data_IF_453938080798
#
_entry.id   IF_453938080798
#
_cell.length_a   1.000
_cell.length_b   1.000
_cell.length_c   1.000
_cell.angle_alpha   90.00
_cell.angle_beta   90.00
_cell.angle_gamma   90.00
#
_symmetry.space_group_name_H-M   'P 1'
#
loop_
_entity.id
_entity.type
_entity.pdbx_description
1 polymer ?
#
# COMPACT_ATOMS: atom_id res chain seq x y z
N UNK A 1 -56.56 -25.31 33.69
CA UNK A 1 -55.69 -25.80 32.23
C UNK A 1 -55.42 -24.06 32.12
N UNK A 2 -54.52 -23.71 31.50
CA UNK A 2 -54.26 -22.21 31.30
C UNK A 2 -54.06 -22.10 30.05
N UNK A 3 -55.00 -21.41 29.59
CA UNK A 3 -55.71 -21.13 27.80
C UNK A 3 -54.28 -20.08 27.87
N UNK A 4 -53.26 -20.44 26.93
CA UNK A 4 -52.13 -19.54 26.20
C UNK A 4 -52.70 -18.83 25.30
N UNK A 5 -52.84 -17.75 25.52
CA UNK A 5 -53.12 -16.18 24.34
C UNK A 5 -52.13 -16.20 23.63
N UNK A 6 -52.10 -17.12 22.07
CA UNK A 6 -50.61 -16.73 21.19
C UNK A 6 -51.18 -15.67 21.08
N UNK A 7 -50.41 -14.44 21.12
CA UNK A 7 -50.62 -12.90 20.52
C UNK A 7 -49.90 -13.27 19.19
N UNK A 8 -51.03 -13.20 17.86
CA UNK A 8 -50.08 -12.59 16.64
C UNK A 8 -49.09 -11.53 16.48
N UNK A 9 -47.84 -12.22 16.60
CA UNK A 9 -46.61 -11.53 16.61
C UNK A 9 -47.24 -11.02 14.64
N UNK A 10 -47.56 -9.44 14.58
CA UNK A 10 -47.31 -8.59 13.21
C UNK A 10 -46.23 -8.35 13.24
N UNK A 11 -45.49 -9.40 12.15
CA UNK A 11 -44.56 -9.25 11.60
C UNK A 11 -44.68 -8.72 10.57
N UNK A 12 -43.90 -7.18 10.58
CA UNK A 12 -43.84 -6.21 9.77
C UNK A 12 -42.47 -6.96 8.88
N UNK A 13 -43.10 -6.90 7.57
CA UNK A 13 -41.69 -6.97 6.26
C UNK A 13 -40.93 -6.21 6.58
N UNK A 14 -39.71 -5.52 6.44
CA UNK A 14 -39.03 -4.82 6.75
C UNK A 14 -38.76 -4.78 5.25
N UNK A 15 -39.31 -3.07 4.72
CA UNK A 15 -38.77 -2.91 3.43
C UNK A 15 -37.13 -2.94 3.24
N UNK A 16 -36.98 -3.68 2.82
CA UNK A 16 -35.15 -3.46 2.03
C UNK A 16 -34.92 -2.10 1.33
N UNK A 17 -34.43 -1.89 2.07
CA UNK A 17 -34.27 0.38 1.95
C UNK A 17 -33.60 -0.08 0.44
N UNK A 18 -34.52 0.22 -0.97
CA UNK A 18 -33.77 -0.10 -2.34
C UNK A 18 -32.37 0.76 -2.69
N UNK A 19 -30.89 0.51 -2.21
CA UNK A 19 -29.89 1.11 -2.01
C UNK A 19 -28.92 0.22 -3.43
N UNK A 20 -29.46 -0.94 -3.81
CA UNK A 20 -28.16 -2.06 -4.85
C UNK A 20 -28.65 -1.64 -6.44
N UNK A 21 -29.43 -0.54 -6.73
CA UNK A 21 -29.17 0.21 -8.34
C UNK A 21 -27.89 1.19 -7.96
N UNK A 22 -27.90 1.78 -7.32
CA UNK A 22 -26.66 2.56 -6.93
C UNK A 22 -25.09 2.08 -6.72
N UNK A 23 -25.17 1.09 -6.39
CA UNK A 23 -24.11 -0.13 -6.00
C UNK A 23 -23.30 -0.28 -7.36
N UNK A 24 -24.68 -1.03 -8.12
CA UNK A 24 -24.35 -1.51 -9.28
C UNK A 24 -23.81 -0.95 -10.77
N UNK A 25 -24.46 0.44 -10.25
CA UNK A 25 -23.95 1.65 -11.17
C UNK A 25 -22.41 2.07 -11.12
N UNK A 26 -21.87 1.94 -9.93
CA UNK A 26 -20.66 2.94 -9.54
C UNK A 26 -19.75 1.62 -9.79
N UNK A 27 -20.37 0.37 -9.86
CA UNK A 27 -19.28 -1.25 -9.76
C UNK A 27 -19.21 -0.97 -11.78
N UNK A 28 -20.33 -0.73 -12.25
CA UNK A 28 -19.46 -0.75 -13.68
C UNK A 28 -18.90 0.20 -14.22
N UNK A 29 -19.34 1.65 -13.54
CA UNK A 29 -18.16 2.60 -13.70
C UNK A 29 -16.93 2.29 -13.44
N UNK A 30 -16.77 1.70 -12.43
CA UNK A 30 -15.03 1.81 -11.62
C UNK A 30 -15.06 0.49 -12.52
N UNK A 31 -15.64 -0.65 -12.92
CA UNK A 31 -14.64 -1.81 -13.70
C UNK A 31 -14.26 -1.42 -14.92
N UNK A 32 -15.39 -0.34 -15.73
CA UNK A 32 -14.45 -0.01 -16.84
C UNK A 32 -13.75 0.76 -16.68
N UNK A 33 -13.87 1.83 -16.13
CA UNK A 33 -12.32 2.65 -15.81
C UNK A 33 -11.17 1.34 -15.42
N UNK A 34 -11.21 0.59 -14.52
CA UNK A 34 -10.33 -0.18 -14.33
C UNK A 34 -9.81 -0.89 -15.41
N UNK A 35 -10.57 -1.73 -16.16
CA UNK A 35 -10.17 -2.32 -17.63
C UNK A 35 -9.43 -1.23 -18.54
N UNK A 36 -9.75 0.08 -18.38
CA UNK A 36 -9.17 0.53 -19.71
C UNK A 36 -8.09 1.10 -19.03
N UNK A 37 -7.87 1.15 -17.52
CA UNK A 37 -6.39 1.44 -16.80
C UNK A 37 -5.27 0.30 -16.86
N UNK A 38 -5.75 -0.83 -17.27
CA UNK A 38 -4.94 -2.31 -17.32
C UNK A 38 -4.77 -2.17 -18.73
N UNK A 39 -5.81 -2.08 -19.98
CA UNK A 39 -5.36 -2.13 -21.04
C UNK A 39 -4.42 -1.15 -21.35
N UNK A 40 -4.16 0.00 -20.96
CA UNK A 40 -3.37 1.36 -21.17
C UNK A 40 -1.52 0.78 -20.66
N UNK A 41 -2.22 0.32 -19.11
CA UNK A 41 -0.76 -0.44 -18.96
C UNK A 41 -0.37 -1.44 -19.75
N UNK A 42 -0.79 -2.29 -20.22
CA UNK A 42 -0.68 -3.96 -20.90
C UNK A 42 0.23 -2.95 -22.03
N UNK A 43 -0.40 -2.26 -22.72
CA UNK A 43 0.06 -1.34 -24.09
C UNK A 43 1.71 -1.08 -24.00
N UNK A 44 1.58 0.15 -22.90
CA UNK A 44 3.28 0.62 -22.27
C UNK A 44 3.85 -0.42 -22.17
N UNK A 45 3.86 -1.47 -21.44
CA UNK A 45 4.65 -2.74 -21.46
C UNK A 45 4.80 -3.35 -22.86
N UNK A 46 4.48 -3.39 -23.60
CA UNK A 46 4.57 -3.97 -24.88
C UNK A 46 5.57 -2.98 -25.62
N UNK A 47 5.16 -1.40 -25.40
CA UNK A 47 6.19 -0.46 -26.44
C UNK A 47 7.41 -0.49 -25.64
N UNK A 48 7.25 -0.90 -24.34
CA UNK A 48 8.51 -0.74 -23.54
C UNK A 48 10.04 -1.87 -23.96
N UNK A 49 9.08 -2.94 -24.93
CA UNK A 49 10.26 -4.06 -25.07
C UNK A 49 10.72 -3.85 -26.56
N UNK A 50 10.60 -2.47 -27.27
CA UNK A 50 10.88 -1.89 -28.58
C UNK A 50 12.25 -0.88 -28.21
N UNK A 51 13.08 -1.34 -29.02
CA UNK A 51 14.41 -0.61 -29.64
C UNK A 51 14.74 0.65 -28.66
N UNK A 52 13.49 1.40 -29.47
CA UNK A 52 13.27 2.77 -29.22
C UNK A 52 12.28 3.48 -28.88
N UNK A 53 11.84 3.33 -27.65
CA UNK A 53 10.85 4.19 -26.70
C UNK A 53 10.80 5.26 -26.83
N UNK A 54 9.79 6.00 -27.34
CA UNK A 54 9.58 7.34 -27.02
C UNK A 54 9.44 7.99 -25.37
N UNK A 55 10.68 7.79 -24.72
CA UNK A 55 10.34 8.21 -23.45
C UNK A 55 9.71 9.08 -22.91
N UNK A 56 9.17 10.13 -23.21
CA UNK A 56 7.99 11.07 -22.93
C UNK A 56 6.69 10.63 -23.13
N UNK A 57 6.56 10.04 -23.71
CA UNK A 57 5.21 9.35 -24.50
C UNK A 57 5.08 8.30 -23.03
N UNK A 58 5.82 7.58 -22.60
CA UNK A 58 5.78 6.10 -21.71
C UNK A 58 5.65 7.01 -20.32
N UNK A 59 6.45 7.96 -20.38
CA UNK A 59 6.51 8.90 -18.69
C UNK A 59 4.59 9.35 -18.80
N UNK A 60 4.29 10.07 -19.82
CA UNK A 60 2.86 10.81 -20.13
C UNK A 60 2.17 9.34 -19.80
N UNK A 61 2.00 8.24 -20.29
CA UNK A 61 0.92 6.91 -20.01
C UNK A 61 1.02 6.70 -18.54
N UNK A 62 1.93 6.17 -18.30
CA UNK A 62 2.97 6.27 -16.09
C UNK A 62 1.90 6.97 -15.66
N UNK A 63 2.05 8.18 -15.63
CA UNK A 63 1.27 9.27 -15.30
C UNK A 63 0.36 9.24 -15.24
N UNK A 64 -0.71 9.41 -16.37
CA UNK A 64 -1.97 8.93 -16.63
C UNK A 64 -3.35 7.95 -15.83
N UNK A 65 -1.71 6.63 -15.86
CA UNK A 65 -2.62 5.41 -15.39
C UNK A 65 -2.70 5.91 -13.94
N UNK A 66 -1.68 6.81 -13.11
CA UNK A 66 -1.57 6.57 -11.56
C UNK A 66 -2.61 7.87 -11.16
N UNK A 67 -2.32 8.79 -12.27
CA UNK A 67 -4.18 9.59 -11.81
C UNK A 67 -5.37 8.74 -11.54
N UNK A 68 -5.90 7.73 -12.93
CA UNK A 68 -7.03 7.16 -13.02
C UNK A 68 -6.93 5.86 -11.70
N UNK A 69 -5.77 5.44 -11.18
CA UNK A 69 -5.77 4.73 -10.14
C UNK A 69 -6.21 5.44 -8.93
N UNK A 70 -5.62 6.64 -8.55
CA UNK A 70 -5.72 7.74 -7.83
C UNK A 70 -7.16 7.93 -7.94
N UNK A 71 -8.06 8.91 -8.64
CA UNK A 71 -9.44 9.20 -8.92
C UNK A 71 -9.90 8.08 -8.50
N UNK A 72 -9.98 6.71 -8.91
CA UNK A 72 -10.52 5.46 -8.63
C UNK A 72 -10.84 5.17 -7.08
N UNK A 73 -10.17 4.92 -6.59
CA UNK A 73 -9.45 4.91 -5.16
C UNK A 73 -10.62 6.36 -4.55
N UNK A 74 -10.49 7.39 -4.95
CA UNK A 74 -11.24 8.07 -4.12
C UNK A 74 -12.58 7.55 -4.74
N UNK A 75 -12.93 7.50 -5.97
CA UNK A 75 -14.71 7.43 -6.26
C UNK A 75 -14.96 6.12 -4.89
N UNK A 76 -14.02 5.02 -5.02
CA UNK A 76 -14.81 3.79 -4.31
C UNK A 76 -15.02 4.11 -2.97
N UNK A 77 -13.93 5.05 -2.14
CA UNK A 77 -13.94 5.27 -0.85
C UNK A 77 -15.10 6.42 -0.31
N UNK A 78 -15.54 7.56 -1.36
CA UNK A 78 -16.58 8.42 -1.39
C UNK A 78 -17.75 7.97 -1.68
N UNK A 79 -17.84 7.00 -2.89
CA UNK A 79 -19.12 6.38 -2.73
C UNK A 79 -19.77 4.62 -2.03
N UNK A 80 -18.53 3.82 -2.08
CA UNK A 80 -18.94 2.68 -1.26
C UNK A 80 -18.72 3.38 0.53
N UNK A 81 -18.16 4.09 0.94
CA UNK A 81 -17.69 3.88 2.46
C UNK A 81 -18.81 5.23 2.97
N UNK A 82 -20.08 5.50 1.75
CA UNK A 82 -20.71 6.86 2.24
C UNK A 82 -20.33 7.79 3.25
N UNK A 83 -19.04 8.09 2.91
CA UNK A 83 -18.39 9.15 3.96
C UNK A 83 -18.53 10.60 3.10
N UNK A 84 -18.84 10.60 2.12
CA UNK A 84 -19.17 12.11 1.51
C UNK A 84 -20.13 12.91 1.89
N UNK A 85 -21.33 12.42 2.44
CA UNK A 85 -22.87 13.16 2.69
C UNK A 85 -22.70 12.96 4.17
N UNK A 86 -22.66 11.89 5.19
CA UNK A 86 -23.01 11.83 6.54
C UNK A 86 -21.81 11.57 7.74
N UNK A 87 -20.73 11.43 7.62
CA UNK A 87 -19.59 10.77 8.45
C UNK A 87 -18.46 11.77 8.72
N UNK A 88 -18.43 12.98 8.82
CA UNK A 88 -16.92 13.01 8.86
C UNK A 88 -16.31 12.56 9.95
N UNK A 89 -16.62 12.07 11.04
CA UNK A 89 -15.95 11.07 12.12
C UNK A 89 -15.57 10.12 11.54
N UNK A 90 -15.91 9.57 10.82
CA UNK A 90 -15.74 7.91 10.01
C UNK A 90 -14.53 8.68 9.00
N UNK A 91 -14.72 9.70 8.38
CA UNK A 91 -13.55 9.71 7.50
C UNK A 91 -12.23 10.20 8.56
N UNK A 92 -12.20 10.91 9.03
CA UNK A 92 -11.28 11.00 10.44
C UNK A 92 -10.20 9.73 11.02
N UNK A 93 -11.38 8.33 11.52
CA UNK A 93 -10.69 7.39 11.66
C UNK A 93 -10.51 6.62 10.42
N UNK A 94 -10.35 6.45 9.20
CA UNK A 94 -9.36 6.30 7.90
C UNK A 94 -8.31 6.86 7.56
N UNK A 95 -8.57 7.96 7.31
CA UNK A 95 -7.57 9.32 6.97
C UNK A 95 -6.74 9.65 7.80
N UNK A 96 -6.84 9.60 9.29
CA UNK A 96 -5.56 9.50 10.56
C UNK A 96 -4.75 8.16 10.45
N UNK A 97 -5.10 6.88 9.97
CA UNK A 97 -4.14 6.10 9.79
C UNK A 97 -3.49 6.06 8.76
N UNK A 98 -4.25 6.58 8.04
CA UNK A 98 -3.45 6.53 6.29
C UNK A 98 -2.55 7.68 6.29
N UNK A 99 -2.75 8.96 6.41
CA UNK A 99 -1.54 9.66 6.67
C UNK A 99 -0.47 9.43 7.89
N UNK A 100 -0.57 8.58 8.70
CA UNK A 100 0.20 7.94 9.31
C UNK A 100 1.53 7.28 8.75
N UNK A 101 0.59 6.06 7.90
CA UNK A 101 1.04 5.04 7.11
C UNK A 101 2.05 6.08 5.94
N UNK A 102 1.66 6.60 5.17
CA UNK A 102 1.92 7.68 4.26
C UNK A 102 3.55 8.43 4.77
N UNK A 103 3.19 9.23 6.13
CA UNK A 103 4.03 9.96 6.92
C UNK A 103 5.15 8.15 7.18
N UNK A 104 4.87 7.46 7.96
CA UNK A 104 5.97 5.91 7.97
C UNK A 104 6.83 5.94 6.68
N UNK A 105 5.97 5.76 5.61
CA UNK A 105 6.96 5.28 4.50
C UNK A 105 7.83 6.46 4.07
N UNK A 106 7.50 7.37 4.50
CA UNK A 106 8.61 8.42 4.07
C UNK A 106 9.59 8.84 4.59
N UNK A 107 9.33 8.30 6.16
CA UNK A 107 10.70 8.21 6.65
C UNK A 107 11.23 7.46 6.61
N UNK A 108 10.93 6.15 6.29
CA UNK A 108 11.74 4.71 6.29
C UNK A 108 12.52 4.66 4.64
N UNK A 109 11.95 5.43 4.04
CA UNK A 109 12.27 5.74 2.63
C UNK A 109 13.66 6.54 2.89
N UNK A 110 13.37 7.44 3.90
CA UNK A 110 14.32 8.86 4.08
C UNK A 110 15.89 7.71 4.84
N UNK A 111 15.61 7.36 5.69
CA UNK A 111 16.14 6.32 6.70
C UNK A 111 17.05 5.53 6.02
N UNK A 112 16.43 4.63 5.01
CA UNK A 112 16.24 3.99 3.94
C UNK A 112 17.97 4.50 3.15
N UNK A 113 18.11 5.60 2.94
CA UNK A 113 18.50 6.26 1.32
C UNK A 113 19.84 6.78 2.42
N UNK A 114 19.64 7.56 3.64
CA UNK A 114 21.00 7.39 4.55
C UNK A 114 21.62 6.22 4.87
N UNK A 115 21.21 5.20 5.25
CA UNK A 115 21.57 3.84 5.42
C UNK A 115 22.90 3.45 4.36
N UNK A 116 21.97 3.49 3.16
CA UNK A 116 22.71 3.31 1.29
C UNK A 116 23.75 4.47 1.83
N UNK A 117 23.42 5.77 1.50
CA UNK A 117 24.45 6.00 1.14
C UNK A 117 25.75 6.15 2.29
N UNK A 118 25.53 6.12 3.79
CA UNK A 118 26.42 5.70 4.75
C UNK A 118 27.54 4.26 4.34
N UNK A 119 26.70 3.41 3.86
CA UNK A 119 27.46 2.13 3.66
C UNK A 119 28.14 2.43 2.35
N UNK A 120 27.50 3.14 1.45
CA UNK A 120 28.30 3.34 0.28
C UNK A 120 29.64 4.13 0.49
N UNK A 121 29.70 5.00 1.40
CA UNK A 121 30.90 5.66 1.92
C UNK A 121 32.25 4.80 2.46
N UNK A 122 31.12 4.30 4.19
CA UNK A 122 31.98 3.71 4.94
C UNK A 122 32.25 2.17 4.84
N UNK A 123 31.95 1.54 3.74
CA UNK A 123 32.35 -0.12 3.24
C UNK A 123 33.73 0.15 3.32
N UNK A 124 34.83 0.96 2.63
CA UNK A 124 36.27 1.37 2.48
C UNK A 124 36.92 1.73 3.51
N UNK A 125 36.21 2.35 4.70
CA UNK A 125 36.50 2.71 5.50
C UNK A 125 37.35 1.88 6.62
N UNK A 126 36.70 1.00 7.40
CA UNK A 126 37.05 0.12 8.30
C UNK A 126 37.26 -1.72 7.60
N UNK A 127 39.17 -1.79 7.82
CA UNK A 127 39.36 -3.28 7.79
C UNK A 127 38.75 -4.28 8.66
N UNK A 128 38.20 -5.36 8.21
CA UNK A 128 37.53 -6.38 8.75
C UNK A 128 38.22 -6.44 10.36
N UNK A 129 37.84 -6.17 11.46
CA UNK A 129 38.50 -6.16 12.52
C UNK A 129 38.08 -7.99 12.86
N UNK A 130 39.83 -8.56 12.50
CA UNK A 130 40.04 -9.78 12.60
C UNK A 130 39.85 -10.28 14.25
N UNK A 131 39.13 -10.63 14.90
CA UNK A 131 39.02 -11.04 16.18
C UNK A 131 40.28 -11.84 16.30
N UNK A 132 41.51 -11.20 17.15
CA UNK A 132 42.85 -11.73 17.46
C UNK A 132 42.15 -12.75 18.74
N UNK A 133 42.09 -13.64 18.32
CA UNK A 133 42.23 -15.37 19.19
C UNK A 133 43.72 -15.15 20.26
N UNK A 134 43.32 -14.71 21.18
CA UNK A 134 44.44 -14.20 22.00
C UNK A 134 45.03 -15.99 22.04
N UNK A 135 46.15 -15.90 21.09
CA UNK A 135 46.93 -17.02 21.53
C UNK A 135 47.88 -17.78 22.99
N UNK A 136 47.54 -18.45 23.85
CA UNK A 136 48.07 -18.58 24.99
C UNK A 136 49.37 -18.89 24.62
N UNK A 137 50.39 -17.92 25.30
CA UNK A 137 51.90 -18.04 25.38
C UNK A 137 52.51 -19.61 25.76
N UNK A 138 53.16 -19.15 23.93
CA UNK A 138 54.27 -20.51 24.79
C UNK A 138 55.52 -20.32 25.56
N UNK A 139 55.17 -21.54 26.51
CA UNK A 139 55.98 -21.13 27.73
C UNK A 139 57.66 -21.33 26.98
N UNK A 140 59.03 -20.89 27.85
CA UNK A 140 59.84 -20.45 27.04
C UNK A 140 61.24 -21.88 27.94
N UNK A 141 61.16 -22.40 27.21
CA UNK A 141 62.43 -23.63 26.97
C UNK A 141 63.54 -23.72 27.49
N UNK A 142 64.21 -22.02 27.06
CA UNK A 142 65.72 -21.78 26.82
C UNK A 142 66.60 -20.42 27.83
N UNK A 143 65.84 -20.41 28.66
CA UNK A 143 66.96 -19.94 30.02
C UNK A 143 67.89 -20.88 30.86
N UNK A 144 68.82 -22.01 29.97
CA UNK A 144 69.77 -22.60 30.89
C UNK A 144 71.32 -21.65 29.91
N UNK A 145 72.20 -20.91 30.20
CA UNK A 145 73.81 -20.94 30.05
C UNK A 145 73.83 -19.86 31.12
#
# INVERSE_FOLDING_TARGET
MSNAVSSPEITFPHEHPGGTKRIWKVFWILSVITIIELAIGLTIYNIHKEPNPNATLVLAFKGMVCILTLAKAYYIVSVFMHLGDEIRNMIMTVVVPLCLFIWFLLAFLWDGDSTKHLRNTDAHSRPAQVEQVHQPAAVDKDAKK
#
